data_IF_015013408457
#
_entry.id   IF_015013408457
#
_cell.length_a   1.000
_cell.length_b   1.000
_cell.length_c   1.000
_cell.angle_alpha   90.00
_cell.angle_beta   90.00
_cell.angle_gamma   90.00
#
_symmetry.space_group_name_H-M   'P 1'
#
loop_
_entity.id
_entity.type
_entity.pdbx_description
1 polymer ?
#
# COMPACT_ATOMS: atom_id res chain seq x y z
N UNK A 1 -3.76 -30.47 -12.85
CA UNK A 1 -5.02 -29.64 -13.91
C UNK A 1 -5.95 -28.82 -12.94
N UNK A 2 -5.68 -27.48 -12.74
CA UNK A 2 -6.61 -26.69 -12.27
C UNK A 2 -7.86 -27.16 -12.41
N UNK A 3 -8.91 -27.21 -11.50
CA UNK A 3 -10.30 -27.32 -11.83
C UNK A 3 -10.11 -25.89 -11.47
N UNK A 4 -11.42 -25.85 -13.00
CA UNK A 4 -12.13 -24.11 -12.79
C UNK A 4 -13.26 -24.03 -11.93
N UNK A 5 -13.50 -22.77 -10.94
CA UNK A 5 -14.35 -23.20 -9.86
C UNK A 5 -15.50 -23.78 -9.92
N UNK A 6 -15.87 -24.34 -9.52
CA UNK A 6 -17.42 -24.65 -9.31
C UNK A 6 -17.96 -23.83 -8.83
N UNK A 7 -19.14 -23.14 -8.99
CA UNK A 7 -19.91 -22.06 -8.73
C UNK A 7 -20.24 -22.17 -7.60
N UNK A 8 -20.44 -23.06 -6.67
CA UNK A 8 -20.66 -23.91 -5.18
C UNK A 8 -19.81 -23.66 -4.59
N UNK A 9 -18.43 -23.13 -5.16
CA UNK A 9 -17.38 -23.68 -3.91
C UNK A 9 -17.00 -21.64 -3.85
N UNK A 10 -17.36 -20.41 -4.56
CA UNK A 10 -16.93 -19.21 -4.08
C UNK A 10 -17.04 -18.43 -3.04
N UNK A 11 -16.47 -17.97 -1.92
CA UNK A 11 -16.42 -17.55 -0.78
C UNK A 11 -17.57 -16.12 -0.98
N UNK A 12 -18.31 -16.31 -0.03
CA UNK A 12 -19.33 -15.50 0.33
C UNK A 12 -19.62 -15.28 2.16
N UNK A 13 -19.70 -14.17 2.21
CA UNK A 13 -19.36 -13.99 3.71
C UNK A 13 -20.99 -14.20 4.05
N UNK A 14 -21.54 -14.28 5.64
CA UNK A 14 -22.90 -14.30 5.74
C UNK A 14 -23.95 -13.08 5.55
N UNK A 15 -23.17 -12.04 4.94
CA UNK A 15 -24.06 -10.85 4.41
C UNK A 15 -24.50 -11.40 2.89
N UNK A 16 -24.12 -12.06 2.39
CA UNK A 16 -24.24 -12.27 1.05
C UNK A 16 -23.06 -11.70 0.08
N UNK A 17 -21.93 -10.78 0.70
CA UNK A 17 -21.15 -10.52 -0.15
C UNK A 17 -20.14 -11.14 -0.46
N UNK A 18 -19.48 -11.62 -1.78
CA UNK A 18 -18.51 -12.48 -2.20
C UNK A 18 -16.98 -11.90 -2.18
N UNK A 19 -16.57 -12.84 -1.15
CA UNK A 19 -14.54 -12.54 -1.27
C UNK A 19 -14.00 -12.97 -2.62
N UNK A 20 -13.54 -11.61 -2.80
CA UNK A 20 -12.88 -11.30 -4.47
C UNK A 20 -11.41 -11.62 -3.98
N UNK A 21 -11.04 -10.72 -2.97
CA UNK A 21 -10.04 -10.10 -2.48
C UNK A 21 -8.93 -10.87 -1.77
N UNK A 22 -7.43 -10.83 -1.98
CA UNK A 22 -6.89 -11.84 -0.69
C UNK A 22 -5.45 -10.60 -0.51
N UNK A 23 -5.05 -10.50 0.61
CA UNK A 23 -3.85 -9.81 1.08
C UNK A 23 -3.19 -10.88 1.72
N UNK A 24 -2.11 -10.87 1.52
CA UNK A 24 -0.83 -11.83 1.74
C UNK A 24 0.43 -11.15 2.27
N UNK A 25 0.37 -11.49 3.14
CA UNK A 25 1.67 -10.79 3.89
C UNK A 25 2.53 -12.23 3.76
N UNK A 26 3.89 -11.75 3.29
CA UNK A 26 4.82 -12.59 2.64
C UNK A 26 6.24 -12.96 3.68
N UNK A 27 6.48 -12.02 4.55
CA UNK A 27 7.47 -11.42 5.52
C UNK A 27 6.88 -10.81 6.70
N UNK A 28 7.20 -10.78 8.06
CA UNK A 28 7.52 -9.87 8.85
C UNK A 28 8.34 -8.42 9.19
N UNK A 29 9.52 -9.28 8.06
CA UNK A 29 10.34 -7.95 7.91
C UNK A 29 10.74 -6.99 7.32
N UNK A 30 11.23 -5.77 7.69
CA UNK A 30 11.58 -4.60 7.03
C UNK A 30 12.41 -3.58 7.20
N UNK A 31 13.02 -2.95 6.41
CA UNK A 31 14.25 -2.33 6.36
C UNK A 31 13.59 -0.46 7.14
N UNK A 32 12.38 -0.51 6.98
CA UNK A 32 12.55 0.88 8.30
C UNK A 32 11.71 0.25 9.31
N UNK A 33 11.71 1.36 10.51
CA UNK A 33 11.04 1.59 11.68
C UNK A 33 9.93 2.27 11.99
N UNK A 34 8.71 2.30 11.24
CA UNK A 34 7.88 3.28 11.62
C UNK A 34 7.46 3.05 12.91
N UNK A 35 7.46 4.09 13.45
CA UNK A 35 6.79 4.55 15.11
C UNK A 35 5.32 4.30 15.39
N UNK A 36 4.60 3.95 14.47
CA UNK A 36 3.09 3.40 14.08
C UNK A 36 2.97 2.24 14.36
N UNK A 37 4.30 1.05 14.03
CA UNK A 37 4.21 0.08 13.10
C UNK A 37 5.11 -1.08 14.10
N UNK A 38 6.27 -0.79 14.60
CA UNK A 38 7.21 -1.62 15.18
C UNK A 38 7.94 -0.56 16.00
N UNK A 39 8.28 -1.66 17.07
CA UNK A 39 9.52 -0.91 17.84
C UNK A 39 10.91 -1.46 16.83
N UNK A 40 11.90 -0.53 17.41
CA UNK A 40 13.24 0.06 16.57
C UNK A 40 13.85 -1.65 16.82
N UNK A 41 13.79 -2.44 17.96
CA UNK A 41 14.15 -3.45 18.43
C UNK A 41 13.65 -4.64 18.25
N UNK A 42 12.61 -4.59 16.76
CA UNK A 42 11.38 -5.90 16.14
C UNK A 42 12.33 -7.11 16.71
N UNK A 43 11.91 -8.26 17.77
CA UNK A 43 12.16 -9.55 17.38
C UNK A 43 11.07 -10.54 16.04
N UNK A 44 11.62 -10.82 14.91
CA UNK A 44 11.17 -11.49 13.79
C UNK A 44 10.80 -13.14 14.04
N UNK A 45 9.91 -12.83 13.27
CA UNK A 45 9.98 -14.72 13.38
C UNK A 45 10.77 -15.26 12.61
N UNK A 46 10.95 -16.85 12.72
CA UNK A 46 12.24 -17.76 12.69
C UNK A 46 11.88 -18.54 11.07
N UNK A 47 12.95 -18.47 10.49
CA UNK A 47 12.52 -18.67 9.18
C UNK A 47 11.22 -19.97 9.03
N UNK A 48 11.50 -20.79 10.11
CA UNK A 48 10.79 -22.40 10.00
C UNK A 48 9.15 -21.71 10.03
N UNK A 49 9.11 -20.14 11.14
CA UNK A 49 7.75 -20.47 11.43
C UNK A 49 6.90 -19.69 10.09
N UNK A 50 7.49 -19.06 8.83
CA UNK A 50 7.06 -18.31 8.27
C UNK A 50 7.15 -19.17 6.91
N UNK A 51 5.92 -19.32 6.03
CA UNK A 51 5.03 -19.89 4.75
C UNK A 51 6.41 -19.50 3.99
N UNK A 52 6.87 -20.74 3.38
CA UNK A 52 8.03 -21.13 1.82
C UNK A 52 6.85 -20.16 1.01
N UNK A 53 7.64 -20.03 -0.11
CA UNK A 53 7.00 -19.35 -1.51
C UNK A 53 5.94 -20.42 -2.43
N UNK A 54 6.60 -21.64 -1.67
CA UNK A 54 5.90 -23.04 -2.50
C UNK A 54 4.17 -23.15 -1.64
N UNK A 55 4.21 -23.24 -0.28
CA UNK A 55 3.56 -23.28 0.61
C UNK A 55 2.21 -21.75 -0.05
N UNK A 56 2.76 -21.20 0.33
CA UNK A 56 2.24 -19.58 -0.24
C UNK A 56 1.48 -19.30 -1.70
N UNK A 57 2.17 -20.20 -2.71
CA UNK A 57 1.49 -20.62 -3.96
C UNK A 57 0.25 -21.90 -3.75
N UNK A 58 0.17 -22.92 -2.94
CA UNK A 58 -0.32 -23.73 -3.07
C UNK A 58 -2.25 -22.66 -2.37
N UNK A 59 -1.41 -22.15 -1.03
CA UNK A 59 -2.04 -21.46 -0.43
C UNK A 59 -2.89 -20.41 -1.46
N UNK A 60 -2.50 -19.84 -2.57
CA UNK A 60 -2.88 -18.95 -3.48
C UNK A 60 -3.81 -19.34 -4.66
N UNK A 61 -3.21 -20.96 -4.98
CA UNK A 61 -4.11 -21.46 -5.90
C UNK A 61 -5.67 -21.94 -5.69
N UNK A 62 -5.39 -22.36 -4.08
CA UNK A 62 -6.82 -22.70 -3.53
C UNK A 62 -7.91 -21.71 -3.07
N UNK A 63 -7.20 -20.79 -3.26
CA UNK A 63 -8.21 -19.33 -2.81
C UNK A 63 -8.53 -18.67 -4.35
N UNK A 64 -7.78 -18.79 -5.29
CA UNK A 64 -8.65 -18.35 -6.49
C UNK A 64 -9.42 -19.25 -7.09
N UNK A 65 -8.84 -20.61 -7.07
CA UNK A 65 -10.20 -21.84 -7.30
C UNK A 65 -11.79 -21.24 -6.55
N UNK A 66 -11.44 -20.62 -5.65
CA UNK A 66 -12.91 -20.40 -4.68
C UNK A 66 -13.08 -18.70 -5.02
N UNK A 67 -12.50 -18.46 -6.15
CA UNK A 67 -13.42 -17.25 -6.80
C UNK A 67 -12.51 -16.10 -6.14
N UNK A 68 -11.04 -16.07 -5.36
CA UNK A 68 -10.06 -14.90 -5.41
C UNK A 68 -9.99 -14.28 -6.81
N UNK A 69 -10.18 -12.88 -7.04
CA UNK A 69 -9.75 -12.47 -8.40
C UNK A 69 -8.49 -11.52 -7.95
N UNK A 70 -8.29 -11.01 -6.97
CA UNK A 70 -7.41 -10.05 -6.60
C UNK A 70 -6.27 -10.79 -5.55
N UNK A 71 -5.01 -10.35 -5.56
CA UNK A 71 -3.92 -10.84 -4.65
C UNK A 71 -3.27 -9.59 -4.36
N UNK A 72 -3.17 -8.39 -3.02
CA UNK A 72 -2.53 -7.77 -2.91
C UNK A 72 -1.29 -8.66 -1.70
N UNK A 73 0.16 -8.56 -2.18
CA UNK A 73 1.26 -8.90 -1.86
C UNK A 73 1.46 -7.71 -0.86
N UNK A 74 2.16 -8.10 0.56
CA UNK A 74 2.40 -7.09 1.41
C UNK A 74 3.15 -7.93 2.47
N UNK A 75 3.19 -7.30 3.97
CA UNK A 75 4.20 -7.98 4.83
C UNK A 75 5.01 -6.74 5.69
N UNK A 76 5.86 -7.37 6.12
CA UNK A 76 6.64 -5.85 6.64
C UNK A 76 7.20 -5.00 5.40
N UNK A 77 8.23 -5.16 4.99
CA UNK A 77 8.42 -5.02 3.61
C UNK A 77 8.56 -6.14 2.47
N UNK A 78 7.83 -6.63 1.70
CA UNK A 78 7.96 -7.79 0.31
C UNK A 78 9.15 -7.49 -0.35
N UNK A 79 9.84 -6.38 -0.72
CA UNK A 79 10.81 -6.61 -1.56
C UNK A 79 12.32 -7.09 -0.95
N UNK A 80 12.01 -7.60 0.46
CA UNK A 80 13.20 -7.56 1.19
C UNK A 80 13.05 -9.18 1.54
N UNK A 81 12.58 -10.00 1.06
CA UNK A 81 12.02 -11.54 0.79
C UNK A 81 13.09 -11.98 -0.35
N UNK A 82 13.76 -12.31 -0.24
CA UNK A 82 14.31 -12.74 -1.36
C UNK A 82 13.79 -13.85 -1.81
N UNK A 83 13.63 -14.05 -2.89
CA UNK A 83 12.99 -14.79 -4.43
C UNK A 83 11.25 -14.73 -4.48
N UNK A 84 11.09 -13.45 -4.14
CA UNK A 84 9.92 -12.57 -3.75
C UNK A 84 9.37 -11.98 -5.73
N UNK A 85 10.13 -11.99 -6.59
CA UNK A 85 10.15 -11.56 -8.00
C UNK A 85 9.78 -12.57 -8.76
N UNK A 86 10.18 -13.82 -8.19
CA UNK A 86 9.79 -15.31 -8.63
C UNK A 86 8.55 -15.90 -8.19
N UNK A 87 8.32 -15.77 -7.30
CA UNK A 87 7.20 -15.53 -6.67
C UNK A 87 5.89 -15.21 -7.26
N UNK A 88 5.87 -14.02 -7.35
CA UNK A 88 5.05 -13.13 -7.84
C UNK A 88 4.76 -13.17 -9.48
N UNK A 89 5.91 -13.80 -10.47
CA UNK A 89 6.03 -14.14 -11.71
C UNK A 89 5.15 -15.83 -11.73
N UNK A 90 5.38 -16.58 -10.54
CA UNK A 90 4.36 -17.94 -10.83
C UNK A 90 3.04 -17.32 -10.62
N UNK A 91 2.75 -16.43 -10.27
CA UNK A 91 1.22 -15.67 -9.90
C UNK A 91 0.58 -15.35 -10.93
N UNK A 92 1.26 -14.93 -12.07
CA UNK A 92 1.42 -14.77 -13.27
C UNK A 92 0.70 -15.43 -14.15
N UNK A 93 0.97 -16.85 -13.48
CA UNK A 93 0.30 -17.94 -14.76
C UNK A 93 -1.20 -17.74 -14.55
N UNK A 94 -1.66 -17.66 -13.28
CA UNK A 94 -2.98 -17.74 -13.22
C UNK A 94 -3.44 -16.30 -13.90
N UNK A 95 -3.06 -15.38 -14.20
CA UNK A 95 -3.84 -14.37 -15.09
C UNK A 95 -3.72 -14.38 -16.31
N UNK A 96 -2.50 -15.19 -16.84
CA UNK A 96 -2.57 -15.84 -18.53
C UNK A 96 -3.77 -16.85 -18.63
N UNK A 97 -4.11 -17.51 -17.75
CA UNK A 97 -5.32 -18.24 -17.52
C UNK A 97 -6.65 -17.73 -17.11
N UNK A 98 -6.95 -16.46 -17.29
CA UNK A 98 -7.85 -15.42 -16.52
C UNK A 98 -8.51 -15.94 -15.42
N UNK A 99 -7.82 -16.57 -14.25
CA UNK A 99 -8.41 -16.79 -13.01
C UNK A 99 -8.06 -15.69 -12.06
N UNK A 100 -7.51 -15.29 -12.50
CA UNK A 100 -6.66 -13.61 -11.90
C UNK A 100 -6.71 -12.66 -12.21
N UNK A 101 -7.63 -11.59 -11.92
CA UNK A 101 -7.36 -10.02 -12.77
C UNK A 101 -6.34 -9.41 -12.34
N UNK A 102 -5.94 -9.08 -10.38
CA UNK A 102 -5.09 -8.17 -10.57
C UNK A 102 -3.95 -8.54 -9.46
N UNK A 103 -2.97 -8.52 -9.64
CA UNK A 103 -1.83 -8.20 -8.87
C UNK A 103 -1.46 -7.13 -8.06
N UNK A 104 -1.47 -7.00 -7.11
CA UNK A 104 -0.89 -5.07 -6.35
C UNK A 104 0.14 -5.82 -5.46
N UNK A 105 0.97 -4.82 -5.43
CA UNK A 105 2.33 -4.82 -4.19
C UNK A 105 1.87 -3.91 -2.94
N UNK A 106 2.23 -3.43 -2.20
CA UNK A 106 2.01 -2.95 -0.92
C UNK A 106 3.33 -2.58 -0.53
N UNK A 107 4.24 -1.74 -0.70
CA UNK A 107 5.76 -1.35 -0.40
C UNK A 107 6.14 -0.25 0.43
N UNK A 108 7.30 -0.05 0.72
CA UNK A 108 7.26 1.03 1.97
C UNK A 108 8.59 2.16 0.42
N UNK A 109 8.63 1.42 -0.54
CA UNK A 109 9.50 2.18 -2.08
C UNK A 109 10.57 2.45 -2.07
N UNK A 110 11.26 1.84 -0.83
CA UNK A 110 12.72 2.52 -0.48
C UNK A 110 13.98 1.05 -1.45
N UNK A 111 12.97 -0.08 -2.21
CA UNK A 111 13.61 -0.87 -3.08
C UNK A 111 13.34 -0.60 -4.50
N UNK A 112 12.29 -0.23 -4.96
CA UNK A 112 11.44 0.33 -6.10
C UNK A 112 12.56 0.73 -6.93
N UNK A 113 13.33 1.55 -7.16
CA UNK A 113 14.42 2.12 -8.05
C UNK A 113 15.14 0.91 -8.78
N UNK A 114 15.45 -0.14 -7.64
CA UNK A 114 15.94 -1.74 -8.53
C UNK A 114 15.14 -2.15 -8.80
N UNK A 115 13.99 -2.49 -8.49
CA UNK A 115 12.98 -3.51 -8.53
C UNK A 115 11.64 -3.26 -10.02
N UNK A 116 11.90 -1.83 -9.89
CA UNK A 116 10.97 -1.43 -11.05
C UNK A 116 10.23 -2.76 -12.28
N UNK A 117 11.58 -2.69 -13.15
CA UNK A 117 11.66 -3.27 -14.11
C UNK A 117 11.03 -4.61 -14.14
N UNK A 118 11.85 -5.33 -13.11
CA UNK A 118 11.62 -7.02 -12.84
C UNK A 118 10.09 -6.98 -12.17
N UNK A 119 9.29 -6.12 -11.92
CA UNK A 119 8.14 -6.35 -10.61
C UNK A 119 7.09 -6.25 -12.16
N UNK A 120 7.19 -5.22 -13.44
CA UNK A 120 6.52 -4.68 -14.25
C UNK A 120 6.27 -6.24 -15.12
N UNK A 121 7.99 -6.91 -15.23
CA UNK A 121 7.82 -8.25 -15.92
C UNK A 121 7.11 -9.45 -15.62
N UNK A 122 7.17 -9.31 -14.14
CA UNK A 122 6.40 -10.41 -13.72
C UNK A 122 5.25 -10.23 -12.85
N UNK A 123 4.44 -9.20 -13.44
CA UNK A 123 3.06 -9.21 -13.82
C UNK A 123 2.36 -8.63 -12.50
N UNK A 124 3.20 -7.62 -11.84
CA UNK A 124 2.28 -6.39 -10.97
C UNK A 124 1.60 -5.67 -11.65
N UNK A 125 0.20 -5.29 -11.62
CA UNK A 125 -0.05 -4.13 -12.17
C UNK A 125 -0.78 -2.74 -10.81
N UNK A 126 -0.37 -3.02 -9.91
CA UNK A 126 -0.69 -1.67 -9.21
C UNK A 126 0.43 -1.56 -7.84
N UNK A 127 1.17 -0.71 -7.85
CA UNK A 127 2.09 -0.62 -6.78
C UNK A 127 1.32 0.59 -5.26
N UNK A 128 1.06 -0.05 -4.46
CA UNK A 128 0.82 1.20 -3.43
C UNK A 128 1.92 1.49 -2.45
N UNK A 129 2.65 2.71 -2.59
CA UNK A 129 3.54 2.89 -2.27
C UNK A 129 3.37 3.74 -0.34
N UNK A 130 3.99 3.03 0.85
CA UNK A 130 3.40 3.66 1.69
C UNK A 130 4.57 5.20 2.04
N UNK A 131 4.42 6.01 2.15
CA UNK A 131 4.89 7.36 2.28
C UNK A 131 4.09 8.42 2.94
N UNK A 132 4.75 8.75 4.27
CA UNK A 132 3.67 9.83 5.40
C UNK A 132 3.92 11.41 5.23
N UNK A 133 5.01 11.22 4.14
CA UNK A 133 5.92 13.30 4.39
C UNK A 133 6.84 12.92 3.15
N UNK A 134 6.80 14.22 2.69
CA UNK A 134 7.88 14.63 1.82
C UNK A 134 9.35 15.75 2.45
N UNK A 135 9.22 15.37 3.59
CA UNK A 135 10.16 16.59 4.27
C UNK A 135 10.94 15.35 4.84
N UNK A 136 12.54 15.32 4.74
CA UNK A 136 13.63 14.80 5.66
C UNK A 136 13.36 14.44 6.66
N UNK A 137 13.18 15.24 7.49
CA UNK A 137 13.66 15.08 8.72
C UNK A 137 12.47 14.33 9.53
N UNK A 138 10.85 14.51 8.96
CA UNK A 138 10.02 14.70 9.44
C UNK A 138 9.90 13.17 9.17
N UNK A 139 10.69 12.21 7.51
CA UNK A 139 10.42 10.74 7.30
C UNK A 139 11.28 9.78 8.17
N UNK A 140 12.57 10.53 8.66
CA UNK A 140 13.46 10.17 9.91
C UNK A 140 12.79 10.11 11.20
N UNK A 141 12.03 11.03 11.86
CA UNK A 141 11.17 10.90 12.84
C UNK A 141 10.33 9.75 12.86
N UNK A 142 9.43 9.73 11.51
CA UNK A 142 8.87 8.76 11.42
C UNK A 142 8.97 7.13 11.42
N UNK A 143 9.56 7.10 10.34
CA UNK A 143 10.50 5.60 9.63
C UNK A 143 11.80 5.32 10.56
N UNK A 144 12.60 6.28 11.30
CA UNK A 144 13.86 5.78 11.69
C UNK A 144 14.89 5.60 10.88
N UNK A 145 14.77 6.06 9.79
CA UNK A 145 15.60 6.26 8.70
C UNK A 145 16.16 7.16 7.69
N UNK A 146 16.91 7.27 6.90
CA UNK A 146 17.15 8.55 6.10
C UNK A 146 17.58 8.01 4.56
N UNK A 147 16.21 7.71 4.51
CA UNK A 147 15.67 6.48 3.03
C UNK A 147 14.54 8.01 1.95
N UNK A 148 14.39 8.74 2.28
CA UNK A 148 13.55 9.01 1.78
C UNK A 148 13.88 9.98 0.48
N UNK A 149 14.97 9.86 -0.08
CA UNK A 149 15.53 10.28 -1.45
C UNK A 149 15.34 8.68 -2.11
N UNK A 150 15.81 7.73 -1.26
CA UNK A 150 15.43 6.46 -2.14
C UNK A 150 13.98 5.82 -2.96
N UNK A 151 12.79 6.69 -1.53
CA UNK A 151 12.11 6.51 -1.99
C UNK A 151 11.52 6.78 -3.17
N UNK A 152 11.51 8.20 -3.16
CA UNK A 152 11.24 9.51 -4.10
C UNK A 152 11.98 8.74 -5.58
N UNK A 153 12.88 8.53 -5.45
CA UNK A 153 14.09 7.94 -7.38
C UNK A 153 12.88 6.58 -7.70
N UNK A 154 12.52 5.91 -6.79
CA UNK A 154 12.05 4.63 -6.48
C UNK A 154 10.74 5.17 -6.89
N UNK A 155 10.06 5.92 -6.50
CA UNK A 155 8.35 6.23 -7.26
C UNK A 155 8.63 6.73 -8.77
N UNK A 156 9.76 7.63 -9.16
CA UNK A 156 9.80 8.17 -10.03
C UNK A 156 10.71 7.18 -11.14
N UNK A 157 11.32 6.11 -10.65
CA UNK A 157 11.64 4.95 -11.85
C UNK A 157 9.94 4.33 -11.61
N UNK A 158 9.06 3.70 -11.12
CA UNK A 158 8.37 3.08 -10.98
C UNK A 158 7.22 3.83 -12.11
N UNK A 159 7.17 5.17 -11.99
CA UNK A 159 6.79 5.73 -13.06
C UNK A 159 6.77 5.53 -14.93
N UNK A 160 8.34 4.99 -15.09
CA UNK A 160 9.05 5.41 -16.05
C UNK A 160 8.02 3.65 -17.06
N UNK A 161 7.68 2.83 -15.93
CA UNK A 161 6.93 1.63 -15.85
C UNK A 161 5.68 1.62 -16.51
N UNK A 162 4.76 2.80 -16.14
CA UNK A 162 3.50 2.96 -16.28
C UNK A 162 2.93 1.75 -15.04
N UNK A 163 3.58 1.86 -14.11
CA UNK A 163 2.34 1.17 -12.90
C UNK A 163 1.08 2.59 -12.85
N UNK A 164 0.02 1.91 -12.16
CA UNK A 164 -1.09 2.63 -11.36
C UNK A 164 -0.24 2.25 -10.10
N UNK A 165 0.31 3.77 -9.59
CA UNK A 165 0.70 4.18 -8.31
C UNK A 165 -0.40 4.74 -7.40
N UNK A 166 -0.22 4.52 -5.66
CA UNK A 166 -1.39 5.00 -5.21
C UNK A 166 0.20 5.16 -4.18
N UNK A 167 -0.21 6.29 -3.17
CA UNK A 167 0.14 6.64 -2.12
C UNK A 167 -0.57 6.28 -1.20
N UNK A 168 -0.02 5.09 0.14
CA UNK A 168 -0.61 5.26 1.01
C UNK A 168 -0.03 5.87 2.66
N UNK A 169 -0.90 7.31 3.31
CA UNK A 169 -0.18 7.90 3.65
C UNK A 169 -1.36 7.62 5.55
N UNK A 170 -0.26 7.11 6.51
CA UNK A 170 -0.81 7.20 7.92
C UNK A 170 -0.93 8.73 8.19
N UNK A 171 -2.10 9.21 8.95
CA UNK A 171 -2.42 10.58 9.61
C UNK A 171 -1.54 10.76 11.21
N UNK A 172 -0.77 11.59 11.43
CA UNK A 172 0.08 11.46 12.74
C UNK A 172 -0.37 12.36 12.98
N UNK A 173 -1.16 13.05 14.59
CA UNK A 173 -0.97 13.88 15.24
C UNK A 173 -0.08 14.73 14.93
N UNK A 174 1.20 14.68 15.76
CA UNK A 174 2.50 15.80 16.09
C UNK A 174 3.41 15.27 14.85
N UNK A 175 3.15 14.86 13.84
CA UNK A 175 4.32 14.41 12.95
C UNK A 175 3.45 15.02 11.62
N UNK A 176 3.45 14.86 10.98
CA UNK A 176 3.06 15.16 9.44
C UNK A 176 0.88 15.33 9.10
N UNK A 177 0.39 15.92 9.73
CA UNK A 177 -0.81 17.00 9.63
C UNK A 177 -1.01 17.54 9.08
N UNK A 178 -0.27 18.31 9.12
CA UNK A 178 0.32 19.90 8.53
C UNK A 178 0.52 19.78 7.06
N UNK A 179 1.28 18.86 7.01
CA UNK A 179 2.21 18.29 5.30
C UNK A 179 1.25 17.76 4.32
N UNK A 180 0.00 17.23 4.70
CA UNK A 180 -0.90 16.04 4.13
C UNK A 180 -1.42 17.08 2.83
N UNK A 181 -1.64 18.43 3.06
CA UNK A 181 -2.21 18.93 1.71
C UNK A 181 -1.21 19.12 0.90
N UNK A 182 0.23 19.47 1.53
CA UNK A 182 1.29 19.33 0.04
C UNK A 182 1.08 18.02 -0.74
N UNK A 183 1.31 16.70 0.55
CA UNK A 183 0.91 15.63 0.22
C UNK A 183 -0.11 14.83 -0.95
N UNK A 184 -0.89 15.86 -0.62
CA UNK A 184 -2.06 15.48 -1.89
C UNK A 184 -1.62 16.08 -3.30
N UNK A 185 -1.41 17.33 -3.43
CA UNK A 185 -0.83 18.25 -4.41
C UNK A 185 -0.02 17.37 -5.05
N UNK A 186 1.45 17.05 -4.59
CA UNK A 186 2.13 16.37 -4.44
C UNK A 186 1.76 15.17 -5.57
N UNK A 187 1.34 14.29 -4.44
CA UNK A 187 0.58 13.04 -5.25
C UNK A 187 -0.23 12.90 -6.06
N UNK A 188 -1.18 14.00 -6.65
CA UNK A 188 -2.28 14.29 -8.16
C UNK A 188 -1.37 14.96 -9.07
N UNK A 189 0.01 15.84 -8.90
CA UNK A 189 0.42 16.15 -9.63
C UNK A 189 1.74 15.63 -10.11
N UNK A 190 1.79 13.93 -9.59
CA UNK A 190 2.63 13.09 -10.16
C UNK A 190 1.60 12.04 -10.61
N UNK A 191 0.31 12.40 -10.55
CA UNK A 191 -1.01 11.48 -11.53
C UNK A 191 -1.18 10.04 -10.55
N UNK A 192 -1.02 10.34 -9.28
CA UNK A 192 -0.94 9.36 -8.29
C UNK A 192 -2.51 9.82 -7.70
N UNK A 193 -2.72 8.66 -7.26
CA UNK A 193 -3.94 8.60 -5.85
C UNK A 193 -3.10 8.62 -4.59
N UNK A 194 -4.17 9.11 -3.74
CA UNK A 194 -3.45 9.24 -2.46
C UNK A 194 -4.58 8.74 -1.46
N UNK A 195 -4.52 7.47 -0.43
CA UNK A 195 -5.28 7.28 0.52
C UNK A 195 -4.57 7.39 1.77
N UNK A 196 -5.40 8.38 3.22
CA UNK A 196 -5.06 8.77 3.97
C UNK A 196 -5.54 7.68 5.20
N UNK A 197 -5.31 7.36 5.70
CA UNK A 197 -5.04 5.63 6.73
C UNK A 197 -5.34 6.53 8.86
N UNK A 198 -6.22 6.37 9.03
CA UNK A 198 -5.74 6.50 10.65
C UNK A 198 -5.07 5.60 11.48
N UNK A 199 -4.01 6.07 12.42
CA UNK A 199 -3.76 4.99 13.19
C UNK A 199 -4.40 4.31 13.31
N UNK A 200 -4.21 2.73 13.66
CA UNK A 200 -4.95 1.28 13.58
C UNK A 200 -4.63 0.77 15.28
N UNK A 201 -4.98 0.25 16.31
CA UNK A 201 -4.58 -0.08 17.55
C UNK A 201 -4.11 -1.73 17.76
N UNK A 202 -2.92 -1.63 16.68
CA UNK A 202 -2.81 -2.99 15.62
C UNK A 202 -0.79 -3.33 16.08
N UNK A 203 -0.30 -4.10 16.39
CA UNK A 203 0.89 -4.14 16.71
C UNK A 203 1.69 -4.31 17.64
N UNK A 204 2.70 -4.52 17.64
CA UNK A 204 3.70 -3.77 19.50
C UNK A 204 4.19 -3.01 18.86
N UNK A 205 4.28 -1.88 19.43
CA UNK A 205 5.04 -0.06 19.35
C UNK A 205 5.41 0.24 20.80
N UNK A 206 6.70 0.76 20.74
CA UNK A 206 7.05 1.72 22.14
C UNK A 206 6.65 2.76 22.57
N UNK A 207 5.43 3.38 22.12
CA UNK A 207 4.59 4.77 21.87
C UNK A 207 3.28 4.59 22.66
N UNK A 208 2.64 5.05 23.03
CA UNK A 208 1.35 4.91 23.04
C UNK A 208 0.39 5.61 21.73
N UNK A 209 -0.20 5.05 21.19
CA UNK A 209 -0.95 4.79 20.16
C UNK A 209 -2.06 6.24 19.95
N UNK A 210 -2.49 6.15 21.46
CA UNK A 210 -3.95 7.33 21.37
C UNK A 210 -2.71 8.76 21.36
N UNK A 211 -1.60 9.15 21.42
CA UNK A 211 -0.97 10.30 21.14
C UNK A 211 -0.76 10.58 19.71
N UNK A 212 -1.19 9.42 18.85
CA UNK A 212 -0.25 9.19 17.28
C UNK A 212 -1.50 9.88 16.86
N UNK A 213 -2.61 9.16 17.32
CA UNK A 213 -4.02 9.49 16.65
C UNK A 213 -4.45 10.41 16.20
N UNK A 214 -4.85 10.60 14.81
CA UNK A 214 -5.61 11.38 14.66
C UNK A 214 -6.76 11.31 13.49
N UNK A 215 -8.09 11.84 13.61
CA UNK A 215 -9.31 11.59 13.16
C UNK A 215 -9.55 12.16 11.45
N UNK A 216 -9.57 10.85 10.60
CA UNK A 216 -9.52 11.03 8.85
C UNK A 216 -10.97 12.27 8.63
N UNK A 217 -12.21 12.18 9.94
CA UNK A 217 -13.27 12.87 9.82
C UNK A 217 -12.73 14.54 9.80
N UNK A 218 -11.95 14.48 11.11
CA UNK A 218 -11.43 15.89 11.18
C UNK A 218 -10.24 16.57 10.43
N UNK A 219 -9.28 15.57 9.78
CA UNK A 219 -8.45 15.65 8.87
C UNK A 219 -9.07 15.92 7.58
N UNK A 220 -10.09 15.38 7.01
CA UNK A 220 -10.71 15.83 5.78
C UNK A 220 -11.61 17.09 6.08
N UNK A 221 -11.97 17.73 7.34
CA UNK A 221 -12.25 19.46 7.56
C UNK A 221 -11.31 20.43 7.06
N UNK A 222 -9.88 19.97 7.30
CA UNK A 222 -8.73 20.34 7.44
C UNK A 222 -8.32 20.54 5.20
N UNK A 223 -8.71 19.68 5.27
CA UNK A 223 -8.24 20.00 4.02
C UNK A 223 -9.48 20.39 3.06
N UNK A 224 -10.80 20.40 3.20
CA UNK A 224 -12.22 20.79 2.73
C UNK A 224 -11.87 22.74 2.76
N UNK A 225 -10.81 23.06 3.93
CA UNK A 225 -10.77 24.43 4.34
C UNK A 225 -9.20 24.66 2.42
N UNK A 226 -8.49 24.01 1.84
CA UNK A 226 -7.79 24.01 0.75
C UNK A 226 -8.20 23.83 -0.47
N UNK A 227 -9.12 22.32 -0.55
CA UNK A 227 -9.83 21.65 -1.87
C UNK A 227 -10.96 21.73 -1.94
N UNK A 228 -11.70 21.66 -2.84
CA UNK A 228 -12.92 21.50 -2.63
C UNK A 228 -13.51 19.97 -3.07
N UNK A 229 -13.78 18.98 -2.51
CA UNK A 229 -14.12 17.65 -2.10
C UNK A 229 -15.76 17.35 -2.82
N UNK A 230 -15.71 16.26 -3.70
CA UNK A 230 -16.66 15.81 -4.20
C UNK A 230 -16.71 14.22 -4.02
N UNK A 231 -18.01 13.35 -3.31
CA UNK A 231 -17.49 12.40 -2.85
C UNK A 231 -17.98 11.54 -4.35
N UNK A 232 -17.08 10.87 -4.73
CA UNK A 232 -16.69 10.22 -5.77
C UNK A 232 -18.04 8.65 -5.42
N UNK A 233 -18.44 7.84 -6.74
CA UNK A 233 -19.22 7.19 -6.61
C UNK A 233 -18.59 5.62 -6.68
N UNK A 234 -17.00 5.84 -7.08
CA UNK A 234 -16.10 4.55 -6.86
C UNK A 234 -16.08 4.17 -5.93
N UNK A 235 -16.37 2.81 -5.85
CA UNK A 235 -15.98 1.78 -4.58
C UNK A 235 -15.27 0.67 -4.87
N UNK A 236 -14.19 0.35 -3.48
CA UNK A 236 -13.36 -0.72 -3.87
C UNK A 236 -14.43 -1.97 -2.70
N UNK A 237 -14.05 -3.08 -2.74
CA UNK A 237 -13.85 -4.23 -1.54
C UNK A 237 -13.54 -3.91 -0.34
N UNK A 238 -12.85 -2.62 0.25
CA UNK A 238 -12.28 -2.45 1.39
C UNK A 238 -13.43 -0.92 2.20
N UNK A 239 -13.31 -0.89 3.13
CA UNK A 239 -14.43 0.40 3.64
C UNK A 239 -13.58 2.15 3.37
N UNK A 240 -13.08 2.17 2.45
CA UNK A 240 -12.50 3.50 1.97
C UNK A 240 -13.63 3.87 1.52
N UNK A 241 -14.35 5.63 2.27
CA UNK A 241 -14.85 6.57 1.25
C UNK A 241 -13.60 7.16 0.24
N UNK A 242 -14.41 7.39 -1.30
CA UNK A 242 -13.38 8.06 -2.46
C UNK A 242 -13.70 9.47 -2.37
N UNK A 243 -13.16 10.60 -2.68
CA UNK A 243 -13.33 12.31 -3.27
C UNK A 243 -12.41 11.74 -4.23
N UNK A 244 -12.78 13.06 -5.09
CA UNK A 244 -12.19 13.80 -6.26
C UNK A 244 -11.68 14.96 -5.44
N UNK A 245 -10.86 15.68 -5.54
CA UNK A 245 -10.61 16.81 -5.47
C UNK A 245 -10.45 17.93 -6.80
N UNK A 246 -11.91 18.45 -6.99
CA UNK A 246 -12.54 19.09 -7.96
C UNK A 246 -12.08 20.71 -8.16
N UNK A 247 -11.38 21.49 -7.53
CA UNK A 247 -10.08 22.34 -7.73
C UNK A 247 -9.58 23.07 -6.77
N UNK A 248 -8.73 23.22 -7.21
CA UNK A 248 -7.55 23.76 -6.38
C UNK A 248 -7.50 25.03 -5.71
N UNK A 249 -8.65 25.43 -5.16
CA UNK A 249 -9.41 26.87 -4.79
C UNK A 249 -7.85 27.66 -3.92
N UNK A 250 -6.90 28.68 -4.75
CA UNK A 250 -5.77 29.03 -4.17
C UNK A 250 -4.61 28.40 -3.78
N UNK A 251 -3.93 27.48 -4.78
CA UNK A 251 -2.87 27.64 -4.65
C UNK A 251 -2.38 28.40 -5.67
N UNK A 252 -1.93 29.76 -5.94
CA UNK A 252 -0.83 30.56 -6.14
C UNK A 252 0.59 29.97 -5.05
N UNK A 253 1.13 29.31 -6.12
CA UNK A 253 2.30 29.03 -5.63
C UNK A 253 3.16 30.54 -5.82
N UNK A 254 3.68 30.59 -4.43
CA UNK A 254 4.84 32.13 -4.42
C UNK A 254 5.26 32.21 -6.21
N UNK A 255 5.13 32.92 -7.21
CA UNK A 255 6.05 32.97 -8.24
C UNK A 255 6.92 34.23 -7.29
N UNK A 256 8.31 33.12 -6.84
CA UNK A 256 9.23 34.29 -6.38
C UNK A 256 9.93 34.48 -7.68
N UNK A 257 9.78 35.71 -7.88
CA UNK A 257 11.02 36.52 -9.19
C UNK A 257 12.22 36.48 -8.71
#
# INVERSE_FOLDING_TARGET
>A
MLKIPNRDNILIDNYGRKIDYLRLSVTDRCNLRCTYCMPEKMKFMSKKDILSFDEMYELCEHFIARGIKKIRITGGEPLVRKGILEFINNLKSFKNMNMLDEITLTTNGTLLEDYSKELKNSGIDRINISLDTLNEETFEKITRRKNLRKVLRGIDEAKKYNFKLKINTVVLKDSNIHEIPELIYWSHKNGMDISLIETMPLGDIDNDRYDQFFSINKMRKNIEKKFTLKKSSYTTSGPSDYYKAVSYTHLTLPTNA
#
